data_IF_142719222373
#
_entry.id   IF_142719222373
#
_cell.length_a   1.000
_cell.length_b   1.000
_cell.length_c   1.000
_cell.angle_alpha   90.00
_cell.angle_beta   90.00
_cell.angle_gamma   90.00
#
_symmetry.space_group_name_H-M   'P 1'
#
loop_
_entity.id
_entity.type
_entity.pdbx_description
1 polymer ?
#
# COMPACT_ATOMS: atom_id res chain seq x y z
N UNK A 1 17.40 -3.58 47.67
CA UNK A 1 17.58 -2.68 46.63
C UNK A 1 18.99 -3.06 45.88
N UNK A 2 19.13 -3.41 44.46
CA UNK A 2 20.55 -3.27 44.60
C UNK A 2 21.54 -2.14 43.60
N UNK A 3 20.98 -0.93 43.98
CA UNK A 3 21.04 0.19 43.74
C UNK A 3 21.13 1.32 45.08
N UNK A 4 21.86 1.90 44.70
CA UNK A 4 22.13 3.49 45.73
C UNK A 4 22.38 4.79 45.59
N UNK A 5 21.58 6.05 45.84
CA UNK A 5 21.82 6.81 45.23
C UNK A 5 23.50 7.64 45.11
N UNK A 6 23.86 8.89 44.48
CA UNK A 6 24.97 9.07 44.22
C UNK A 6 24.95 10.41 45.32
N UNK A 7 25.94 11.09 46.03
CA UNK A 7 26.26 12.26 46.57
C UNK A 7 25.52 13.45 45.48
N UNK A 8 24.56 13.74 46.52
CA UNK A 8 23.96 15.02 45.98
C UNK A 8 22.59 14.92 44.96
N UNK A 9 22.45 13.24 44.92
CA UNK A 9 21.27 12.96 44.25
C UNK A 9 19.79 13.73 45.13
N UNK A 10 19.53 14.66 44.15
CA UNK A 10 17.78 14.87 44.27
C UNK A 10 16.97 14.17 44.00
N UNK A 11 16.53 13.17 43.35
CA UNK A 11 15.42 11.80 43.34
C UNK A 11 15.22 11.21 44.30
N UNK A 12 14.03 10.37 44.42
CA UNK A 12 13.96 9.46 45.70
C UNK A 12 14.34 8.13 44.51
N UNK A 13 14.21 6.62 46.14
CA UNK A 13 13.85 5.78 45.36
C UNK A 13 12.87 5.57 44.33
N UNK A 14 11.74 6.07 44.56
CA UNK A 14 10.54 5.71 43.98
C UNK A 14 10.42 6.13 42.57
N UNK A 15 11.17 7.55 42.24
CA UNK A 15 11.61 8.23 41.06
C UNK A 15 12.60 7.22 39.85
N UNK A 16 13.49 6.43 40.49
CA UNK A 16 14.34 5.77 40.31
C UNK A 16 13.92 4.86 39.74
N UNK A 17 13.15 3.97 40.43
CA UNK A 17 12.11 2.51 39.55
C UNK A 17 11.68 2.85 38.29
N UNK A 18 10.47 4.22 38.79
CA UNK A 18 9.66 5.17 37.25
C UNK A 18 10.60 5.20 36.36
N UNK A 19 11.78 5.97 36.73
CA UNK A 19 12.21 6.24 35.62
C UNK A 19 12.98 5.00 34.74
N UNK A 20 13.33 4.04 35.43
CA UNK A 20 13.98 2.97 34.81
C UNK A 20 12.87 2.09 33.96
N UNK A 21 11.41 2.00 34.61
CA UNK A 21 10.71 1.26 33.90
C UNK A 21 9.99 2.36 32.71
N UNK A 22 9.93 3.76 32.04
CA UNK A 22 9.79 4.67 31.82
C UNK A 22 10.98 4.01 30.35
N UNK A 23 12.15 3.92 30.94
CA UNK A 23 13.30 4.19 29.74
C UNK A 23 13.17 2.65 29.54
N UNK A 24 13.11 1.30 29.88
CA UNK A 24 12.30 0.62 29.51
C UNK A 24 11.60 0.10 28.60
N UNK A 25 10.03 0.59 28.97
CA UNK A 25 9.16 0.93 27.91
C UNK A 25 9.38 1.67 26.63
N UNK A 26 9.86 2.51 26.77
CA UNK A 26 10.29 3.32 25.59
C UNK A 26 11.51 2.66 25.21
N UNK A 27 12.76 2.26 25.28
CA UNK A 27 13.70 1.30 25.01
C UNK A 27 13.04 -0.30 23.71
N UNK A 28 11.95 -1.16 24.44
CA UNK A 28 11.23 -2.17 24.22
C UNK A 28 10.20 -0.89 23.07
N UNK A 29 9.96 -0.31 22.91
CA UNK A 29 8.89 0.41 21.71
C UNK A 29 9.59 0.89 20.49
N UNK A 30 11.11 1.58 20.95
CA UNK A 30 11.80 2.43 19.96
C UNK A 30 12.19 1.12 18.65
N UNK A 31 12.76 -0.01 18.77
CA UNK A 31 13.14 -0.91 17.97
C UNK A 31 11.95 -1.37 16.74
N UNK A 32 10.74 -1.13 16.96
CA UNK A 32 9.34 -1.26 16.21
C UNK A 32 9.09 -0.23 16.16
N UNK A 33 8.96 1.07 16.91
CA UNK A 33 8.57 1.98 16.31
C UNK A 33 9.40 3.47 16.77
N UNK A 34 10.65 3.18 15.95
CA UNK A 34 11.44 4.60 15.86
C UNK A 34 11.32 5.94 16.46
N UNK A 35 10.14 6.28 16.15
CA UNK A 35 9.66 7.91 16.30
C UNK A 35 9.18 8.06 17.50
N UNK A 36 8.71 7.01 18.38
CA UNK A 36 8.59 6.95 20.27
C UNK A 36 9.49 7.83 21.08
N UNK A 37 11.27 7.40 20.27
CA UNK A 37 12.02 7.94 20.69
C UNK A 37 11.85 9.99 20.27
N UNK A 38 11.34 10.26 20.00
CA UNK A 38 11.12 11.73 19.48
C UNK A 38 10.01 11.94 20.10
N UNK A 39 9.27 11.38 19.91
CA UNK A 39 7.80 11.65 20.62
C UNK A 39 7.91 11.64 22.12
N UNK A 40 8.41 10.81 22.56
CA UNK A 40 9.06 10.70 23.76
C UNK A 40 9.94 11.40 24.25
N UNK A 41 10.64 12.13 24.01
CA UNK A 41 12.19 12.68 24.18
C UNK A 41 12.85 13.31 25.55
N UNK A 42 11.47 14.09 25.68
CA UNK A 42 11.62 14.53 27.46
C UNK A 42 11.45 13.67 28.22
N UNK A 43 10.53 12.40 28.26
CA UNK A 43 10.71 11.60 29.25
C UNK A 43 11.95 10.58 29.33
N UNK A 44 12.27 10.22 27.97
CA UNK A 44 13.58 9.93 28.03
C UNK A 44 14.76 10.20 28.83
N UNK A 45 14.88 11.82 27.79
CA UNK A 45 16.07 12.56 28.93
C UNK A 45 15.76 12.75 30.22
N UNK A 46 14.54 12.84 31.10
CA UNK A 46 14.55 12.86 32.30
C UNK A 46 14.68 11.26 32.97
N UNK A 47 14.38 10.37 32.14
CA UNK A 47 14.60 8.80 32.64
C UNK A 47 16.05 8.68 33.03
N UNK A 48 16.92 9.28 31.87
CA UNK A 48 18.59 9.11 31.73
C UNK A 48 19.16 9.96 33.31
N UNK A 49 18.61 10.91 33.20
CA UNK A 49 19.01 12.09 34.27
C UNK A 49 18.71 11.32 35.20
N UNK A 50 17.53 10.88 35.60
CA UNK A 50 17.26 10.37 37.01
C UNK A 50 18.26 9.07 37.75
N UNK A 51 18.69 8.02 36.55
CA UNK A 51 18.78 7.25 36.17
C UNK A 51 20.60 7.25 36.37
N UNK A 52 21.30 8.32 35.88
CA UNK A 52 22.43 8.71 36.43
C UNK A 52 22.65 9.36 37.66
N UNK A 53 21.95 9.72 38.28
CA UNK A 53 22.18 10.09 39.86
C UNK A 53 22.23 8.95 40.58
N UNK A 54 21.81 7.51 40.16
CA UNK A 54 21.77 6.26 40.84
C UNK A 54 23.16 5.32 40.63
N UNK A 55 23.88 4.55 41.12
CA UNK A 55 24.57 3.72 40.94
C UNK A 55 24.65 2.25 41.73
N UNK A 56 25.04 1.51 41.01
CA UNK A 56 25.04 -0.38 40.91
C UNK A 56 25.34 -0.77 42.62
N UNK A 57 25.27 -1.34 43.26
CA UNK A 57 25.20 -1.38 45.00
C UNK A 57 25.34 -2.80 45.12
N UNK A 58 25.52 -4.06 44.19
CA UNK A 58 25.85 -4.87 44.35
C UNK A 58 26.81 -5.64 45.06
N UNK A 59 26.98 -6.21 45.75
CA UNK A 59 28.70 -6.95 46.24
C UNK A 59 29.38 -7.69 45.34
N UNK A 60 30.56 -6.72 45.20
CA UNK A 60 31.62 -7.51 44.39
C UNK A 60 31.74 -6.56 42.70
N UNK A 61 30.20 -5.91 42.47
CA UNK A 61 30.39 -5.17 41.48
C UNK A 61 31.27 -3.86 40.94
N UNK A 62 32.17 -4.30 40.04
CA UNK A 62 33.00 -3.14 39.19
C UNK A 62 32.83 -2.88 37.75
N UNK A 63 32.83 -1.97 37.81
CA UNK A 63 32.61 -1.70 36.21
C UNK A 63 33.42 -2.08 35.55
N UNK A 64 33.15 -2.93 34.22
CA UNK A 64 33.85 -3.35 33.46
C UNK A 64 35.17 -1.85 33.02
N UNK A 65 36.38 -2.49 32.51
CA UNK A 65 37.06 -1.45 32.04
C UNK A 65 37.25 -1.11 30.42
N UNK A 66 37.89 -0.36 29.60
CA UNK A 66 37.35 -0.05 28.47
C UNK A 66 37.54 -1.62 27.37
N UNK A 67 39.17 -2.04 27.91
CA UNK A 67 39.92 -3.29 27.40
C UNK A 67 38.59 -4.47 27.79
N UNK A 68 38.27 -3.90 28.84
CA UNK A 68 36.81 -5.63 29.27
C UNK A 68 35.99 -5.59 28.14
N UNK A 69 35.23 -4.63 28.01
CA UNK A 69 34.13 -3.87 26.79
C UNK A 69 34.51 -4.12 25.62
N UNK A 70 35.89 -4.22 25.32
CA UNK A 70 36.58 -4.04 23.96
C UNK A 70 36.31 -6.17 23.87
N UNK A 71 37.00 -6.69 25.04
CA UNK A 71 36.80 -8.07 24.98
C UNK A 71 35.65 -8.90 24.50
N UNK A 72 35.05 -8.14 25.93
CA UNK A 72 33.27 -8.96 25.52
C UNK A 72 32.82 -8.50 23.99
N UNK A 73 32.92 -7.67 23.64
CA UNK A 73 32.39 -7.00 21.99
C UNK A 73 33.04 -7.86 20.67
N UNK A 74 34.65 -8.03 21.06
CA UNK A 74 35.15 -9.16 20.34
C UNK A 74 34.62 -10.87 20.02
N UNK A 75 33.83 -11.13 21.30
CA UNK A 75 33.60 -12.22 21.63
C UNK A 75 32.35 -12.64 20.74
N UNK A 76 31.27 -11.28 21.25
CA UNK A 76 29.96 -11.69 20.87
C UNK A 76 30.17 -11.21 19.37
N UNK A 77 30.92 -10.97 18.49
CA UNK A 77 31.10 -10.84 17.34
C UNK A 77 31.53 -11.79 16.76
N UNK A 78 32.54 -12.31 17.60
CA UNK A 78 32.74 -14.18 16.55
C UNK A 78 31.81 -14.79 17.20
N UNK A 79 31.04 -15.05 18.03
CA UNK A 79 29.66 -16.28 18.24
C UNK A 79 28.79 -15.44 17.07
N UNK A 80 28.43 -14.50 16.68
CA UNK A 80 27.50 -13.55 15.85
C UNK A 80 28.18 -14.56 14.65
N UNK A 81 29.42 -14.37 14.39
CA UNK A 81 30.30 -14.80 13.13
C UNK A 81 29.90 -16.04 13.27
N UNK A 82 30.47 -17.39 13.84
CA UNK A 82 30.06 -18.50 13.64
C UNK A 82 28.72 -18.92 13.86
N UNK A 83 27.44 -18.45 13.81
CA UNK A 83 26.58 -18.27 14.06
C UNK A 83 25.80 -18.52 12.06
N UNK A 84 26.54 -17.26 11.98
CA UNK A 84 26.22 -16.70 10.43
C UNK A 84 27.01 -17.31 9.00
N UNK A 85 27.83 -17.99 9.42
CA UNK A 85 28.61 -19.16 8.73
C UNK A 85 28.11 -20.64 8.79
N UNK A 86 27.77 -20.89 9.82
CA UNK A 86 26.97 -21.92 10.28
C UNK A 86 25.25 -22.01 9.47
N UNK A 87 24.88 -21.16 9.34
CA UNK A 87 23.18 -20.68 8.59
C UNK A 87 23.78 -20.74 7.05
N UNK A 88 25.06 -20.17 6.38
CA UNK A 88 25.21 -19.73 5.43
C UNK A 88 25.73 -21.67 5.08
N UNK A 89 26.57 -22.24 5.59
CA UNK A 89 27.05 -23.80 5.57
C UNK A 89 25.70 -24.21 5.11
N UNK A 90 24.72 -24.25 6.07
CA UNK A 90 23.29 -24.76 6.10
C UNK A 90 22.58 -24.42 4.81
N UNK A 91 22.39 -23.14 4.27
CA UNK A 91 22.06 -23.00 3.31
C UNK A 91 22.26 -23.81 1.58
N UNK A 92 24.03 -23.83 2.14
CA UNK A 92 24.84 -24.24 0.48
C UNK A 92 24.25 -25.80 0.33
N UNK A 93 23.97 -26.50 1.60
CA UNK A 93 23.39 -27.31 1.90
C UNK A 93 22.63 -28.17 1.03
N UNK A 94 21.45 -27.33 2.30
CA UNK A 94 20.15 -27.59 1.47
C UNK A 94 19.16 -27.05 0.13
N UNK A 95 20.60 -26.57 -0.61
CA UNK A 95 20.62 -25.56 -2.11
C UNK A 95 20.60 -27.03 -2.90
N UNK A 96 21.19 -28.12 -2.58
CA UNK A 96 20.93 -28.96 -3.30
C UNK A 96 19.68 -30.24 -3.61
N UNK A 97 18.97 -29.65 -2.55
CA UNK A 97 17.30 -30.11 -2.06
C UNK A 97 16.68 -29.31 -3.26
N UNK A 98 16.63 -28.29 -3.63
CA UNK A 98 15.94 -27.30 -4.44
C UNK A 98 15.53 -27.91 -5.71
N UNK A 99 13.90 -28.14 -5.52
CA UNK A 99 13.08 -28.72 -6.68
C UNK A 99 12.56 -27.29 -6.77
N UNK A 100 12.37 -27.14 -8.70
CA UNK A 100 12.26 -26.01 -8.75
C UNK A 100 10.47 -26.41 -9.08
N UNK A 101 10.16 -27.16 -9.33
CA UNK A 101 8.75 -28.09 -9.60
C UNK A 101 8.19 -27.99 -8.58
N UNK A 102 8.56 -28.57 -7.41
CA UNK A 102 8.01 -28.40 -5.76
C UNK A 102 8.15 -27.28 -5.54
N UNK A 103 8.54 -26.01 -5.70
CA UNK A 103 8.76 -24.95 -5.06
C UNK A 103 7.71 -24.47 -5.63
N UNK A 104 7.43 -24.09 -7.20
CA UNK A 104 5.88 -23.55 -7.95
C UNK A 104 4.75 -23.62 -7.34
N UNK A 105 5.06 -25.54 -7.21
CA UNK A 105 4.21 -26.22 -6.78
C UNK A 105 3.21 -25.95 -5.56
N UNK A 106 4.58 -25.57 -4.52
CA UNK A 106 4.00 -24.97 -3.12
C UNK A 106 3.49 -23.65 -3.66
N UNK A 107 4.10 -23.04 -4.22
CA UNK A 107 3.57 -21.46 -4.42
C UNK A 107 1.83 -21.19 -4.83
N UNK A 108 1.76 -22.58 -6.04
CA UNK A 108 0.00 -22.47 -6.71
C UNK A 108 -0.92 -23.12 -5.19
N UNK A 109 -0.42 -24.18 -4.41
CA UNK A 109 -0.74 -24.51 -3.53
C UNK A 109 -1.91 -23.02 -2.19
N UNK A 110 -0.60 -22.59 -1.61
CA UNK A 110 -0.93 -21.46 -0.86
C UNK A 110 -2.16 -20.83 -1.66
N UNK A 111 -1.44 -20.58 -3.14
CA UNK A 111 -2.73 -19.07 -3.31
C UNK A 111 -4.12 -19.73 -3.65
N UNK A 112 -4.14 -21.44 -4.19
CA UNK A 112 -5.15 -21.98 -4.18
C UNK A 112 -6.04 -22.32 -2.75
N UNK A 113 -5.50 -22.35 -1.61
CA UNK A 113 -5.60 -22.44 -0.28
C UNK A 113 -6.49 -20.94 0.15
N UNK A 114 -5.44 -19.80 -0.64
CA UNK A 114 -6.46 -17.97 -0.41
C UNK A 114 -7.87 -18.55 -0.61
N UNK A 115 -7.85 -18.95 -2.06
CA UNK A 115 -8.73 -18.70 -2.78
C UNK A 115 -10.29 -19.72 -2.68
N UNK A 116 -9.80 -20.58 -2.14
CA UNK A 116 -10.73 -21.73 -1.08
C UNK A 116 -11.13 -20.80 -0.22
N UNK A 117 -10.63 -20.51 0.48
CA UNK A 117 -11.03 -19.28 1.83
C UNK A 117 -11.87 -18.54 1.21
N UNK A 118 -11.47 -17.59 0.26
CA UNK A 118 -12.49 -16.74 -0.22
C UNK A 118 -13.60 -16.96 -0.40
N UNK A 119 -14.03 -17.81 -1.59
CA UNK A 119 -15.11 -18.59 -2.01
C UNK A 119 -15.88 -18.94 -1.13
N UNK A 120 -15.09 -20.22 -0.11
CA UNK A 120 -16.02 -20.13 0.96
C UNK A 120 -16.51 -19.44 2.08
N UNK A 121 -16.00 -18.34 2.12
CA UNK A 121 -16.56 -16.77 2.91
C UNK A 121 -17.65 -16.21 2.11
N UNK A 122 -17.77 -16.41 1.18
CA UNK A 122 -18.51 -16.19 -0.46
C UNK A 122 -20.11 -16.76 0.51
N UNK A 123 -19.44 -17.89 -0.05
CA UNK A 123 -20.64 -18.94 0.06
C UNK A 123 -21.41 -18.66 1.13
N UNK A 124 -20.81 -18.36 2.37
CA UNK A 124 -21.22 -18.17 3.65
C UNK A 124 -22.59 -17.74 3.82
N UNK A 125 -21.62 -16.64 3.03
CA UNK A 125 -22.37 -14.91 3.06
C UNK A 125 -23.61 -14.71 2.33
N UNK A 126 -23.35 -15.51 1.43
CA UNK A 126 -24.98 -15.75 0.04
C UNK A 126 -25.97 -16.80 1.34
N UNK A 127 -25.36 -17.88 1.81
CA UNK A 127 -26.78 -18.34 2.46
C UNK A 127 -27.19 -18.06 3.94
N UNK A 128 -26.20 -17.25 4.60
CA UNK A 128 -26.92 -16.42 5.78
C UNK A 128 -27.46 -15.27 5.64
N UNK A 129 -27.84 -15.07 4.13
CA UNK A 129 -28.03 -13.43 3.46
C UNK A 129 -27.30 -12.19 3.67
N UNK A 130 -26.23 -12.11 4.25
CA UNK A 130 -25.07 -11.47 5.06
C UNK A 130 -24.68 -10.22 3.74
N UNK A 131 -24.39 -11.28 3.19
CA UNK A 131 -23.09 -10.57 1.57
C UNK A 131 -24.14 -10.16 0.58
N UNK A 132 -25.30 -10.05 0.53
CA UNK A 132 -26.53 -10.02 -0.26
C UNK A 132 -27.45 -9.91 0.08
N UNK A 133 -28.60 -9.29 0.92
CA UNK A 133 -29.93 -9.45 1.34
C UNK A 133 -31.07 -8.84 0.36
N UNK A 134 -30.60 -8.42 -0.83
CA UNK A 134 -31.19 -7.61 -1.85
C UNK A 134 -31.18 -8.68 -2.83
N UNK A 135 -30.72 -9.98 -3.44
CA UNK A 135 -30.64 -10.34 -4.25
C UNK A 135 -32.21 -11.56 -4.35
N UNK A 136 -32.60 -11.50 -6.00
CA UNK A 136 -33.81 -12.63 -6.10
C UNK A 136 -33.55 -13.81 -5.51
N UNK A 137 -34.32 -14.64 -5.01
CA UNK A 137 -33.62 -16.23 -4.31
C UNK A 137 -33.58 -16.75 -5.55
N UNK A 138 -33.87 -16.77 -6.69
CA UNK A 138 -33.47 -17.82 -7.79
C UNK A 138 -32.09 -17.44 -8.00
N UNK A 139 -31.56 -16.58 -8.62
CA UNK A 139 -30.00 -15.78 -8.51
C UNK A 139 -29.29 -16.23 -7.47
N UNK A 140 -29.87 -16.48 -6.42
CA UNK A 140 -28.83 -16.55 -5.20
C UNK A 140 -28.92 -18.43 -5.16
N UNK A 141 -29.86 -19.23 -5.91
CA UNK A 141 -29.62 -20.27 -5.26
C UNK A 141 -28.60 -20.64 -6.91
N UNK A 142 -28.40 -19.88 -7.97
CA UNK A 142 -27.59 -20.36 -8.85
C UNK A 142 -25.95 -19.60 -8.37
N UNK A 143 -26.32 -18.50 -7.60
CA UNK A 143 -24.58 -18.37 -7.10
C UNK A 143 -24.30 -19.13 -6.35
N UNK A 144 -25.23 -19.41 -5.32
CA UNK A 144 -24.58 -20.55 -4.29
C UNK A 144 -24.06 -21.84 -4.95
N UNK A 145 -24.83 -22.48 -6.42
CA UNK A 145 -24.25 -23.71 -6.62
C UNK A 145 -23.31 -23.48 -7.38
N UNK A 146 -23.09 -22.48 -8.57
CA UNK A 146 -21.37 -22.02 -8.79
C UNK A 146 -20.54 -21.89 -8.01
N UNK A 147 -20.43 -21.21 -6.80
CA UNK A 147 -19.56 -21.57 -5.76
C UNK A 147 -19.15 -22.96 -5.53
N UNK A 148 -20.43 -23.69 -5.02
CA UNK A 148 -20.38 -24.43 -4.51
C UNK A 148 -19.46 -26.12 -5.52
N UNK A 149 -19.89 -26.06 -6.71
CA UNK A 149 -19.05 -26.52 -8.03
C UNK A 149 -17.16 -26.02 -8.07
N UNK A 150 -17.06 -24.52 -7.91
CA UNK A 150 -15.70 -23.83 -7.62
C UNK A 150 -15.29 -24.32 -6.77
N UNK A 151 -15.65 -24.02 -5.28
CA UNK A 151 -14.94 -24.69 -4.00
C UNK A 151 -14.67 -26.07 -4.52
N UNK A 152 -15.46 -27.37 -4.59
CA UNK A 152 -15.27 -28.48 -5.02
C UNK A 152 -13.68 -28.44 -6.50
N UNK A 153 -13.83 -27.94 -6.97
CA UNK A 153 -12.75 -27.71 -8.29
C UNK A 153 -11.42 -27.37 -7.68
N UNK A 154 -11.36 -26.28 -6.78
CA UNK A 154 -10.49 -26.09 -5.81
C UNK A 154 -9.94 -27.07 -5.17
N UNK A 155 -10.58 -27.88 -4.02
CA UNK A 155 -9.97 -28.70 -3.35
C UNK A 155 -9.38 -29.94 -4.02
N UNK A 156 -9.93 -30.10 -4.94
CA UNK A 156 -9.70 -31.51 -5.88
C UNK A 156 -7.89 -30.88 -6.38
N UNK A 157 -7.60 -29.65 -6.78
CA UNK A 157 -6.37 -28.96 -6.91
C UNK A 157 -5.73 -28.94 -5.65
N UNK A 158 -5.73 -28.43 -4.99
CA UNK A 158 -5.32 -28.21 -3.21
C UNK A 158 -4.85 -29.75 -3.18
N UNK A 159 -5.50 -30.73 -3.21
CA UNK A 159 -5.37 -31.88 -3.05
C UNK A 159 -3.97 -32.72 -3.49
N UNK A 160 -4.50 -32.57 -4.91
CA UNK A 160 -3.45 -32.89 -5.82
C UNK A 160 -2.33 -32.54 -5.63
N UNK A 161 -1.65 -31.17 -5.33
CA UNK A 161 -0.78 -30.08 -4.77
C UNK A 161 -0.06 -30.31 -3.42
N UNK A 162 -1.26 -31.10 -2.56
CA UNK A 162 -0.79 -31.36 -1.31
C UNK A 162 -0.03 -32.70 -1.44
N UNK A 163 -0.32 -33.79 -2.12
CA UNK A 163 0.29 -34.92 -2.45
C UNK A 163 1.87 -34.92 -2.72
N UNK A 164 2.00 -33.99 -4.15
CA UNK A 164 3.20 -33.26 -4.40
C UNK A 164 4.34 -32.78 -3.78
N UNK A 165 3.31 -31.85 -2.69
CA UNK A 165 4.41 -31.11 -2.27
C UNK A 165 4.40 -30.93 -0.70
N UNK A 166 3.75 -32.14 -0.43
CA UNK A 166 3.49 -32.66 1.29
C UNK A 166 4.09 -31.04 2.04
N UNK A 167 5.01 -31.09 2.99
CA UNK A 167 4.96 -30.06 4.39
C UNK A 167 5.39 -28.74 3.33
N UNK A 168 4.55 -27.76 3.21
CA UNK A 168 4.82 -26.64 2.47
C UNK A 168 6.32 -25.89 3.42
N UNK A 169 6.12 -25.68 4.88
CA UNK A 169 6.91 -25.21 5.53
C UNK A 169 8.29 -25.65 4.72
N UNK A 170 8.54 -26.95 4.48
CA UNK A 170 9.85 -27.88 4.22
C UNK A 170 10.65 -27.69 2.72
N UNK A 171 10.02 -27.02 2.02
CA UNK A 171 10.24 -26.49 0.57
C UNK A 171 11.06 -25.29 0.72
N UNK A 172 12.16 -26.05 0.23
CA UNK A 172 13.49 -25.12 -0.10
C UNK A 172 13.61 -24.23 -1.12
N UNK A 173 13.92 -23.23 -1.38
CA UNK A 173 13.74 -21.96 -2.02
C UNK A 173 15.63 -22.26 -3.31
N UNK A 174 15.88 -22.01 -4.21
CA UNK A 174 16.70 -21.81 -5.24
C UNK A 174 18.10 -21.43 -4.42
N UNK A 175 18.17 -20.74 -3.11
CA UNK A 175 19.21 -19.98 -1.87
C UNK A 175 19.62 -21.01 -0.99
N UNK A 176 19.20 -22.31 -0.92
CA UNK A 176 18.49 -23.39 -0.22
C UNK A 176 17.97 -22.76 1.54
N UNK A 177 17.16 -21.74 0.95
CA UNK A 177 16.28 -21.17 2.72
C UNK A 177 15.03 -21.61 2.45
N UNK A 178 14.45 -22.00 3.52
CA UNK A 178 13.39 -22.34 4.14
C UNK A 178 12.55 -21.15 3.57
N UNK A 179 11.06 -21.40 3.95
CA UNK A 179 10.10 -20.60 4.16
C UNK A 179 9.83 -19.55 5.61
N UNK A 180 10.64 -20.25 6.60
CA UNK A 180 10.99 -19.63 7.41
C UNK A 180 11.93 -18.52 7.38
N UNK A 181 13.18 -18.98 7.21
CA UNK A 181 14.26 -18.41 6.99
C UNK A 181 14.21 -17.10 6.14
N UNK A 182 12.77 -16.82 5.26
CA UNK A 182 12.67 -16.39 4.19
C UNK A 182 11.80 -15.18 4.73
N UNK A 183 10.67 -15.61 5.93
CA UNK A 183 10.04 -14.59 6.64
C UNK A 183 10.89 -13.68 7.74
N UNK A 184 12.35 -14.35 8.03
CA UNK A 184 13.46 -13.27 8.92
C UNK A 184 13.48 -12.21 7.97
N UNK A 185 14.08 -12.37 6.70
CA UNK A 185 14.47 -11.81 5.61
C UNK A 185 13.27 -10.77 5.15
N UNK A 186 12.03 -10.98 5.00
CA UNK A 186 10.79 -10.20 4.61
C UNK A 186 10.59 -8.97 5.53
N UNK A 187 10.27 -9.67 7.10
CA UNK A 187 10.25 -8.85 8.12
C UNK A 187 11.38 -7.71 8.32
N UNK A 188 12.42 -7.63 8.32
CA UNK A 188 13.76 -7.32 8.04
C UNK A 188 13.37 -5.87 7.12
N UNK A 189 12.87 -6.60 5.85
CA UNK A 189 12.51 -5.98 4.82
C UNK A 189 11.53 -4.69 4.98
N UNK A 190 10.34 -5.10 5.64
CA UNK A 190 9.27 -4.70 5.82
C UNK A 190 9.43 -3.68 6.99
N UNK A 191 9.73 -3.67 7.97
CA UNK A 191 10.25 -2.92 9.36
C UNK A 191 11.17 -1.94 8.71
N UNK A 192 11.87 -2.00 7.93
CA UNK A 192 13.08 -1.06 6.81
C UNK A 192 11.63 0.04 6.12
N UNK A 193 10.79 -1.07 5.15
CA UNK A 193 10.02 0.04 4.46
C UNK A 193 8.88 0.44 5.23
N UNK A 194 8.49 -0.04 6.43
CA UNK A 194 7.05 0.17 7.15
C UNK A 194 7.78 1.83 7.86
N UNK A 195 9.48 1.92 8.60
CA UNK A 195 10.18 3.13 8.90
C UNK A 195 10.30 4.43 8.05
N UNK A 196 10.86 3.66 7.04
CA UNK A 196 10.84 4.77 6.28
C UNK A 196 9.54 5.29 5.75
N UNK A 197 8.70 4.39 5.32
CA UNK A 197 6.92 5.03 4.92
C UNK A 197 6.44 6.32 6.19
N UNK A 198 6.82 5.81 7.16
CA UNK A 198 5.86 6.11 8.37
C UNK A 198 6.82 7.71 8.68
N UNK A 199 7.87 7.99 8.18
CA UNK A 199 8.76 9.04 8.29
C UNK A 199 8.79 9.96 7.20
N UNK A 200 8.31 9.55 5.96
CA UNK A 200 7.61 10.09 4.34
C UNK A 200 6.13 10.96 4.99
N UNK A 201 5.55 9.90 5.57
CA UNK A 201 3.91 10.14 5.92
C UNK A 201 3.91 11.51 7.01
N UNK A 202 4.54 11.33 7.72
CA UNK A 202 4.72 12.56 9.17
C UNK A 202 5.11 14.16 8.28
N UNK A 203 6.40 13.61 7.39
CA UNK A 203 6.70 15.14 6.71
C UNK A 203 5.99 15.47 5.72
N UNK A 204 5.05 14.92 4.71
CA UNK A 204 4.18 14.82 4.02
C UNK A 204 2.67 15.77 4.86
N UNK A 205 2.64 14.93 6.03
CA UNK A 205 1.36 15.86 7.37
C UNK A 205 1.98 17.25 6.92
N UNK A 206 2.83 17.58 7.60
CA UNK A 206 3.33 18.42 8.23
C UNK A 206 3.37 19.81 6.82
N UNK A 207 3.90 19.59 5.31
CA UNK A 207 3.97 19.97 4.13
C UNK A 207 1.92 19.99 4.11
N UNK A 208 1.58 19.11 3.57
CA UNK A 208 -0.19 18.88 3.32
C UNK A 208 -0.88 20.56 4.72
N UNK A 209 -0.70 20.41 5.39
CA UNK A 209 -1.20 21.01 6.71
C UNK A 209 -0.92 22.59 6.62
N UNK A 210 0.70 22.84 6.20
CA UNK A 210 0.99 24.42 5.59
C UNK A 210 0.35 25.04 4.40
N UNK A 211 0.00 23.84 3.41
CA UNK A 211 0.06 23.87 2.21
C UNK A 211 -2.26 24.38 2.15
N UNK A 212 -2.40 23.37 2.82
CA UNK A 212 -4.08 23.82 3.59
C UNK A 212 -4.59 25.07 3.74
N UNK A 213 -3.27 25.64 4.89
CA UNK A 213 -3.38 26.83 5.58
C UNK A 213 -3.01 28.07 4.15
N UNK A 214 -2.57 28.13 3.35
CA UNK A 214 -1.81 28.74 2.48
C UNK A 214 -2.96 28.82 1.49
N UNK A 215 -3.30 27.62 0.92
CA UNK A 215 -4.82 27.72 -0.22
C UNK A 215 -5.49 28.89 -0.42
N UNK A 216 -5.55 29.69 -0.92
CA UNK A 216 -6.42 30.84 -0.93
C UNK A 216 -7.60 29.98 -2.32
N UNK A 217 -7.74 29.35 -3.16
CA UNK A 217 -8.69 28.68 -3.70
C UNK A 217 -9.51 27.46 -3.25
N UNK A 218 -10.71 27.27 -3.66
CA UNK A 218 -11.59 26.50 -3.37
C UNK A 218 -10.82 24.79 -4.01
N UNK A 219 -10.37 24.87 -5.16
CA UNK A 219 -10.74 23.63 -5.64
C UNK A 219 -8.95 22.87 -5.36
N UNK A 220 -7.79 23.36 -4.64
CA UNK A 220 -6.59 23.29 -4.10
C UNK A 220 -7.27 23.07 -2.56
N UNK A 221 -7.61 23.60 -2.12
CA UNK A 221 -8.46 23.70 -0.41
C UNK A 221 -9.07 21.66 -0.77
N UNK A 222 -9.54 21.28 -1.87
CA UNK A 222 -10.56 20.35 -1.51
C UNK A 222 -9.33 19.46 -1.92
N UNK A 223 -8.36 19.59 -2.71
CA UNK A 223 -7.29 18.78 -2.84
C UNK A 223 -6.48 18.47 -1.92
N UNK A 224 -5.70 19.39 -1.31
CA UNK A 224 -5.00 19.33 0.20
C UNK A 224 -5.56 18.74 1.54
N UNK A 225 -7.16 19.08 1.43
CA UNK A 225 -7.84 18.23 2.61
C UNK A 225 -7.83 16.34 1.86
N UNK A 226 -8.36 16.13 1.19
CA UNK A 226 -8.08 14.85 0.18
C UNK A 226 -7.00 14.43 0.56
N UNK A 227 -6.02 14.55 0.23
CA UNK A 227 -4.05 14.05 0.13
C UNK A 227 -4.14 14.39 1.67
N UNK A 228 -4.36 15.27 2.64
CA UNK A 228 -4.27 15.33 3.94
C UNK A 228 -4.87 13.78 4.77
N UNK A 229 -6.77 13.95 4.26
CA UNK A 229 -7.15 12.41 5.06
C UNK A 229 -6.77 11.30 4.41
N UNK A 230 -6.15 10.67 3.54
CA UNK A 230 -5.77 9.90 2.81
C UNK A 230 -4.04 9.71 3.37
N UNK A 231 -3.10 10.27 3.74
CA UNK A 231 -1.99 10.62 3.88
C UNK A 231 -2.17 10.06 5.85
N UNK A 232 -2.80 10.70 6.18
CA UNK A 232 -3.53 10.73 7.78
C UNK A 232 -4.20 8.82 7.99
N UNK A 233 -4.92 8.61 7.40
CA UNK A 233 -5.27 7.31 7.09
C UNK A 233 -4.57 5.97 7.03
N UNK A 234 -3.50 6.24 6.30
CA UNK A 234 -2.48 5.33 5.63
C UNK A 234 -1.27 5.22 6.77
N UNK A 235 -1.25 6.65 7.79
CA UNK A 235 0.21 6.81 8.62
C UNK A 235 -0.47 6.01 9.76
N UNK A 236 -1.65 6.36 10.47
CA UNK A 236 -3.01 5.76 11.17
C UNK A 236 -2.75 4.16 11.06
N UNK A 237 -2.91 3.75 10.07
CA UNK A 237 -3.00 2.09 9.45
C UNK A 237 -1.50 1.56 9.78
N UNK A 238 -0.26 2.36 9.28
CA UNK A 238 1.15 1.41 10.24
C UNK A 238 1.30 1.69 11.17
N UNK A 239 0.68 2.70 11.69
CA UNK A 239 1.33 2.56 13.61
C UNK A 239 0.29 2.06 14.31
N UNK A 240 -1.26 1.29 13.71
CA UNK A 240 -2.08 0.29 14.48
C UNK A 240 -1.12 -0.76 14.06
N UNK A 241 -0.57 -1.29 13.40
CA UNK A 241 0.83 -2.81 13.67
C UNK A 241 1.22 -2.94 14.27
N UNK A 242 1.03 -3.99 14.95
CA UNK A 242 1.40 -4.29 16.25
C UNK A 242 3.14 -5.07 15.84
N UNK A 243 4.11 -5.10 16.84
CA UNK A 243 4.78 -5.84 16.88
C UNK A 243 4.85 -7.17 16.19
N UNK A 244 5.90 -7.54 14.36
CA UNK A 244 5.39 -8.74 14.58
C UNK A 244 6.19 -9.98 14.23
N UNK A 245 6.03 -10.98 14.50
CA UNK A 245 6.72 -12.17 14.47
C UNK A 245 7.31 -12.55 13.29
N UNK A 246 8.28 -13.74 13.28
CA UNK A 246 8.53 -14.35 12.06
C UNK A 246 7.62 -14.78 11.61
N UNK A 247 6.34 -15.52 12.29
CA UNK A 247 5.47 -16.41 11.45
C UNK A 247 4.17 -15.47 10.75
N UNK A 248 4.44 -14.05 11.26
CA UNK A 248 3.77 -13.33 11.07
C UNK A 248 3.38 -12.55 9.41
N UNK A 249 4.67 -13.09 8.89
CA UNK A 249 5.43 -12.90 7.47
C UNK A 249 5.13 -13.95 6.85
N UNK A 250 4.65 -12.88 5.40
CA UNK A 250 4.65 -13.96 4.13
C UNK A 250 6.16 -13.98 3.88
N UNK A 251 6.41 -15.47 3.40
CA UNK A 251 7.57 -16.01 3.09
C UNK A 251 7.99 -15.57 2.02
N UNK A 252 7.22 -15.48 1.03
CA UNK A 252 7.66 -14.94 -0.53
C UNK A 252 7.28 -13.11 -0.59
N UNK A 253 7.17 -12.39 0.20
CA UNK A 253 7.06 -11.00 0.26
C UNK A 253 6.98 -10.38 1.52
N UNK A 254 7.53 -9.16 1.25
CA UNK A 254 7.62 -8.12 2.67
C UNK A 254 6.66 -7.13 3.33
N UNK A 255 5.15 -8.22 3.12
CA UNK A 255 4.15 -7.74 4.29
C UNK A 255 3.63 -9.00 4.76
N UNK A 256 2.59 -8.57 5.62
CA UNK A 256 1.80 -9.17 7.11
C UNK A 256 1.36 -10.23 5.96
N UNK A 257 1.36 -11.68 6.68
CA UNK A 257 0.77 -12.70 6.19
C UNK A 257 -0.82 -12.54 6.18
N UNK A 258 -1.19 -11.54 7.39
CA UNK A 258 -2.57 -11.37 7.04
C UNK A 258 -3.04 -10.34 6.24
N UNK A 259 -2.00 -9.99 5.43
CA UNK A 259 -2.60 -8.61 4.44
C UNK A 259 -2.90 -9.56 3.09
N UNK A 260 -2.66 -10.98 3.49
CA UNK A 260 -2.83 -11.84 1.79
C UNK A 260 -4.05 -12.28 1.81
N UNK A 261 -4.88 -12.12 0.73
CA UNK A 261 -6.02 -12.65 0.50
C UNK A 261 -6.49 -12.48 -1.14
N UNK A 262 -7.40 -13.91 -1.59
CA UNK A 262 -8.19 -13.77 -3.04
C UNK A 262 -8.09 -12.37 -3.61
N UNK A 263 -8.57 -11.17 -2.85
CA UNK A 263 -9.25 -10.11 -3.81
C UNK A 263 -8.22 -9.00 -3.00
N UNK A 264 -8.28 -8.08 -3.62
CA UNK A 264 -6.84 -6.94 -3.78
C UNK A 264 -8.42 -6.06 -3.19
N UNK A 265 -7.64 -5.26 -1.64
CA UNK A 265 -8.04 -4.24 -1.06
C UNK A 265 -7.46 -2.82 -0.88
N UNK A 266 -7.82 -2.22 -0.32
CA UNK A 266 -7.05 -0.99 -1.16
C UNK A 266 -5.43 -1.03 -0.39
N UNK A 267 -5.36 -1.82 0.83
CA UNK A 267 -3.88 -1.89 1.54
C UNK A 267 -3.58 -3.57 1.67
N UNK A 268 -4.39 -4.80 1.26
CA UNK A 268 -3.96 -6.09 0.82
C UNK A 268 -5.11 -6.80 -0.22
N UNK A 269 -3.80 -7.37 -0.35
CA UNK A 269 -4.40 -8.40 -1.57
C UNK A 269 -3.61 -9.72 -1.91
N UNK A 270 -3.65 -10.56 -3.30
CA UNK A 270 -3.09 -11.52 -3.19
C UNK A 270 -1.38 -10.94 -3.79
N UNK A 271 -0.49 -12.34 -2.93
CA UNK A 271 0.87 -11.84 -3.12
C UNK A 271 1.59 -12.12 -4.56
N UNK A 272 1.94 -11.20 -4.57
CA UNK A 272 2.53 -11.03 -5.91
C UNK A 272 3.97 -12.27 -6.60
N UNK A 273 3.73 -13.13 -5.51
CA UNK A 273 4.62 -14.30 -6.11
C UNK A 273 3.58 -15.06 -6.21
N UNK A 274 2.52 -15.34 -6.44
CA UNK A 274 1.30 -16.47 -6.54
C UNK A 274 1.51 -16.55 -7.82
N UNK A 275 1.27 -17.83 -8.65
CA UNK A 275 1.21 -17.49 -10.28
C UNK A 275 0.42 -17.19 -10.74
N UNK A 276 -0.84 -17.45 -10.69
CA UNK A 276 -2.15 -17.22 -11.15
C UNK A 276 -2.34 -15.49 -10.94
N UNK A 277 -2.01 -15.13 -9.86
CA UNK A 277 -2.00 -13.37 -9.70
C UNK A 277 -1.03 -12.75 -10.59
N UNK A 278 0.57 -13.36 -10.59
CA UNK A 278 1.51 -12.69 -11.38
C UNK A 278 1.10 -12.84 -12.81
N UNK A 279 0.56 -13.89 -13.59
CA UNK A 279 0.26 -14.18 -14.75
C UNK A 279 -1.25 -12.89 -15.18
N UNK A 280 -2.07 -12.84 -14.09
CA UNK A 280 -3.35 -12.04 -14.41
C UNK A 280 -2.35 -10.73 -14.54
N UNK A 281 -1.67 -10.24 -13.53
CA UNK A 281 -1.27 -8.75 -13.64
C UNK A 281 -0.09 -8.30 -14.32
N UNK A 282 0.39 -9.29 -15.48
CA UNK A 282 1.07 -9.58 -16.16
C UNK A 282 0.36 -8.72 -17.71
N UNK A 283 -1.20 -9.84 -17.65
CA UNK A 283 -1.94 -9.36 -18.56
C UNK A 283 -2.53 -8.00 -18.56
N UNK A 284 -2.88 -7.30 -17.55
CA UNK A 284 -2.87 -6.26 -17.27
C UNK A 284 -2.10 -5.15 -17.78
N UNK A 285 -0.90 -5.35 -17.21
CA UNK A 285 0.48 -4.63 -17.34
C UNK A 285 0.71 -4.33 -18.90
N UNK A 286 0.21 -5.94 -20.31
CA UNK A 286 0.86 -5.99 -21.07
C UNK A 286 -0.58 -4.93 -21.95
N UNK A 287 -1.70 -4.60 -21.41
CA UNK A 287 -2.98 -3.91 -21.78
C UNK A 287 -2.82 -2.45 -21.67
N UNK A 288 -2.05 -2.11 -20.59
CA UNK A 288 -2.46 -0.87 -20.29
C UNK A 288 -0.60 -0.17 -21.20
N UNK A 289 0.15 -1.29 -21.73
CA UNK A 289 1.47 -0.31 -22.25
C UNK A 289 0.84 -0.20 -23.83
N UNK A 290 0.11 -1.15 -24.31
CA UNK A 290 -0.41 -1.57 -25.67
C UNK A 290 -1.38 -0.13 -25.89
N UNK A 291 -2.38 0.27 -24.76
CA UNK A 291 -2.76 1.54 -24.50
C UNK A 291 -2.32 2.97 -24.60
N UNK A 292 -1.20 2.67 -23.58
CA UNK A 292 0.01 3.78 -23.64
C UNK A 292 0.65 3.86 -24.81
N UNK A 293 0.64 2.74 -25.58
CA UNK A 293 1.55 2.84 -27.31
C UNK A 293 0.42 2.83 -28.12
N UNK A 294 -0.78 2.71 -28.37
CA UNK A 294 -1.40 3.27 -29.22
C UNK A 294 -1.45 5.16 -28.91
N UNK A 295 -0.96 5.37 -30.35
CA UNK A 295 -0.86 6.81 -30.74
C UNK A 295 -2.91 7.02 -30.78
N UNK A 296 -2.69 8.03 -29.72
CA UNK A 296 -4.09 8.72 -30.25
C UNK A 296 -4.13 9.11 -32.03
N UNK A 297 -5.10 8.26 -32.83
CA UNK A 297 -5.05 9.29 -33.74
C UNK A 297 -4.93 10.68 -33.90
N UNK A 298 -4.10 11.45 -33.80
CA UNK A 298 -4.07 12.72 -34.61
C UNK A 298 -5.13 13.10 -35.11
N UNK A 299 -6.39 13.27 -34.71
CA UNK A 299 -7.80 13.90 -35.43
C UNK A 299 -7.49 15.28 -35.70
N UNK A 300 -6.37 15.56 -36.51
CA UNK A 300 -6.74 16.84 -37.18
C UNK A 300 -7.90 17.32 -37.13
N UNK A 301 -8.03 18.44 -36.27
CA UNK A 301 -9.37 19.24 -35.40
C UNK A 301 -9.90 19.21 -36.69
N UNK A 302 -11.07 18.79 -37.24
CA UNK A 302 -11.96 19.09 -38.35
C UNK A 302 -12.52 20.37 -38.49
N UNK A 303 -11.99 21.34 -39.32
CA UNK A 303 -12.11 22.68 -39.60
C UNK A 303 -12.34 23.09 -38.84
N UNK A 304 -13.12 23.91 -37.82
CA UNK A 304 -14.22 24.14 -37.26
C UNK A 304 -15.10 25.33 -38.46
N UNK A 305 -15.83 24.90 -38.94
CA UNK A 305 -16.54 25.95 -40.17
C UNK A 305 -16.54 27.10 -39.58
N UNK A 306 -15.69 28.12 -39.84
CA UNK A 306 -16.10 29.30 -39.28
C UNK A 306 -17.20 30.27 -39.79
N UNK A 307 -18.26 30.84 -38.98
CA UNK A 307 -18.70 31.78 -39.03
C UNK A 307 -18.76 32.90 -40.59
N UNK A 308 -19.88 32.68 -41.46
CA UNK A 308 -19.62 33.85 -42.38
C UNK A 308 -19.61 35.00 -42.20
N UNK A 309 -20.26 35.46 -41.22
CA UNK A 309 -20.40 36.73 -40.27
C UNK A 309 -20.39 36.56 -39.08
N UNK A 310 -20.69 37.67 -38.37
CA UNK A 310 -20.83 37.86 -37.23
C UNK A 310 -21.60 39.45 -36.76
N UNK A 311 -22.31 39.31 -36.27
CA UNK A 311 -22.58 41.09 -36.07
C UNK A 311 -22.56 41.15 -34.34
N UNK A 312 -21.69 42.11 -33.96
CA UNK A 312 -21.10 42.60 -32.32
C UNK A 312 -22.54 42.46 -31.78
N UNK A 313 -22.16 42.27 -30.78
CA UNK A 313 -23.18 42.41 -29.45
C UNK A 313 -23.35 43.66 -29.04
N UNK A 314 -24.52 44.32 -28.90
CA UNK A 314 -24.61 45.66 -28.11
C UNK A 314 -25.46 46.57 -29.02
N UNK A 315 -25.97 46.06 -30.41
CA UNK A 315 -26.69 46.74 -31.23
C UNK A 315 -28.32 46.77 -30.64
N UNK A 316 -28.46 48.11 -31.09
CA UNK A 316 -29.73 47.90 -30.88
C UNK A 316 -30.75 47.28 -31.93
N UNK A 317 -31.98 46.44 -32.21
CA UNK A 317 -32.48 45.68 -32.09
C UNK A 317 -33.19 45.85 -33.74
N UNK A 318 -32.85 47.09 -34.33
CA UNK A 318 -33.47 47.42 -35.39
C UNK A 318 -32.31 47.33 -36.00
N UNK A 319 -31.25 47.87 -35.85
CA UNK A 319 -29.86 47.62 -36.54
C UNK A 319 -29.42 46.65 -36.73
N UNK A 320 -29.61 44.95 -35.66
CA UNK A 320 -29.58 44.08 -36.00
C UNK A 320 -30.30 43.44 -37.08
N UNK A 321 -31.94 43.89 -37.11
CA UNK A 321 -32.40 43.40 -38.33
C UNK A 321 -32.01 44.14 -39.33
N UNK A 322 -31.65 44.85 -40.10
CA UNK A 322 -31.30 45.88 -40.72
C UNK A 322 -30.05 44.95 -41.55
N UNK A 323 -29.14 44.56 -40.34
CA UNK A 323 -28.00 44.23 -40.70
C UNK A 323 -27.89 42.88 -41.48
N UNK A 324 -28.99 42.09 -40.63
CA UNK A 324 -29.07 40.88 -41.22
C UNK A 324 -30.10 40.41 -42.67
N UNK A 325 -30.40 41.58 -42.62
CA UNK A 325 -31.19 41.47 -43.73
C UNK A 325 -30.38 41.71 -45.54
N UNK A 326 -29.42 42.92 -44.61
CA UNK A 326 -28.15 42.94 -45.97
C UNK A 326 -27.20 41.32 -46.08
N UNK A 327 -26.84 40.92 -44.98
CA UNK A 327 -26.18 39.47 -44.43
C UNK A 327 -27.22 38.19 -45.26
N UNK A 328 -28.64 38.28 -45.59
CA UNK A 328 -29.36 37.60 -46.14
C UNK A 328 -29.39 37.65 -47.73
N UNK A 329 -29.28 39.16 -48.09
CA UNK A 329 -28.84 39.58 -49.13
C UNK A 329 -27.47 38.36 -50.05
N UNK A 330 -26.62 38.57 -49.36
CA UNK A 330 -25.14 38.70 -49.90
C UNK A 330 -25.35 36.78 -49.48
N UNK A 331 -25.69 36.07 -48.20
CA UNK A 331 -25.70 34.83 -48.42
C UNK A 331 -27.30 34.24 -48.07
N UNK A 332 -27.85 33.84 -49.28
CA UNK A 332 -29.49 33.84 -49.10
C UNK A 332 -29.69 32.29 -48.30
N UNK A 333 -28.70 31.81 -48.24
CA UNK A 333 -28.63 30.20 -47.86
C UNK A 333 -28.33 30.38 -46.53
N UNK A 334 -27.78 31.01 -45.58
CA UNK A 334 -26.91 30.70 -44.18
C UNK A 334 -28.19 30.89 -43.39
N UNK A 335 -27.82 29.89 -42.42
CA UNK A 335 -28.18 29.89 -41.02
C UNK A 335 -27.79 30.96 -40.18
N UNK A 336 -29.27 32.27 -39.41
CA UNK A 336 -28.30 32.58 -38.44
C UNK A 336 -28.93 32.09 -37.05
N UNK A 337 -27.70 31.71 -36.07
CA UNK A 337 -27.19 31.35 -34.77
C UNK A 337 -26.87 32.64 -33.80
N UNK A 338 -27.09 32.33 -32.40
CA UNK A 338 -26.75 33.05 -31.27
C UNK A 338 -25.41 32.01 -31.40
N UNK A 339 -24.11 32.65 -30.92
CA UNK A 339 -22.76 32.71 -30.40
C UNK A 339 -22.84 32.91 -29.30
N UNK A 340 -21.37 32.80 -29.00
CA UNK A 340 -21.19 33.04 -27.49
C UNK A 340 -20.84 34.89 -27.35
N UNK A 341 -20.97 34.94 -26.15
CA UNK A 341 -21.38 36.51 -25.41
C UNK A 341 -22.65 37.04 -26.33
N UNK A 342 -24.03 36.51 -26.99
CA UNK A 342 -25.27 37.21 -27.10
C UNK A 342 -24.68 37.40 -28.77
N UNK A 343 -23.28 37.22 -29.56
CA UNK A 343 -23.77 38.11 -31.12
C UNK A 343 -24.32 37.13 -31.73
N UNK A 344 -24.77 37.09 -33.18
CA UNK A 344 -25.37 36.86 -33.88
C UNK A 344 -24.49 36.91 -35.09
N UNK A 345 -24.53 35.29 -35.11
CA UNK A 345 -23.33 34.50 -36.37
C UNK A 345 -24.27 34.21 -37.55
N UNK A 346 -23.64 33.73 -38.84
CA UNK A 346 -24.01 33.58 -39.92
C UNK A 346 -23.55 32.13 -40.23
N UNK A 347 -24.09 30.97 -40.47
CA UNK A 347 -23.34 29.82 -40.97
C UNK A 347 -24.15 29.34 -41.57
N UNK A 348 -23.04 28.69 -42.67
CA UNK A 348 -23.24 27.43 -44.20
C UNK A 348 -24.38 27.04 -43.62
N UNK A 349 -25.17 26.86 -44.75
CA UNK A 349 -26.20 25.35 -44.08
C UNK A 349 -25.38 24.33 -44.44
N UNK A 350 -25.68 23.13 -43.53
CA UNK A 350 -25.14 21.99 -43.10
C UNK A 350 -25.49 21.52 -44.57
N UNK A 351 -24.72 20.93 -45.37
CA UNK A 351 -25.17 20.10 -46.68
C UNK A 351 -25.37 18.49 -45.61
N UNK A 352 -26.25 18.31 -46.26
CA UNK A 352 -26.95 16.82 -46.36
C UNK A 352 -25.84 16.16 -46.12
N UNK A 353 -24.91 15.51 -45.45
CA UNK A 353 -24.08 14.11 -45.82
C UNK A 353 -24.76 13.04 -46.41
N UNK A 354 -24.42 12.53 -47.45
CA UNK A 354 -25.75 11.66 -47.61
C UNK A 354 -25.08 10.61 -46.87
N UNK A 355 -26.01 9.72 -46.11
CA UNK A 355 -26.03 8.49 -45.46
C UNK A 355 -24.91 7.82 -46.11
N UNK A 356 -23.64 7.12 -45.49
CA UNK A 356 -22.86 6.16 -46.38
C UNK A 356 -23.37 4.93 -45.74
N UNK A 357 -24.73 3.76 -46.16
CA UNK A 357 -24.97 3.02 -46.22
C UNK A 357 -24.27 1.29 -46.31
N UNK A 358 -24.19 0.74 -45.38
CA UNK A 358 -23.82 -0.49 -44.73
C UNK A 358 -22.05 -0.98 -44.47
#
# INVERSE_FOLDING_TARGET
>A
MLWKPRPGTSSIPEDFIEARATFRAIAAEIHWNPWVRDDRANEWEQALQIMGEWQRAEPGHRQLTEAECEARWKHDDEDVRQKLDARRQRFERERSHYDPDRAQSRLHLIELQSCLQHEQAELSGLRDKASSPAIPTGRSAERIAALENEVGEIEGQIAMLEATVGDPETVVDAHGRLPRDRREITLCLYSIHRTTRVRELRAQLADLSANLKAAQDKSRRIECRQLLADATGELEALLAIPRLAVDDMCSECATPAADHGWVARQTAGPCPAWPGWAAKMEKVRTIIERAAQRERPVTEPAQASQPLAIIASGLPITDVIARLEELRQEFPDAEVRRGRANRWELWPRKKHQPDTAT
#
